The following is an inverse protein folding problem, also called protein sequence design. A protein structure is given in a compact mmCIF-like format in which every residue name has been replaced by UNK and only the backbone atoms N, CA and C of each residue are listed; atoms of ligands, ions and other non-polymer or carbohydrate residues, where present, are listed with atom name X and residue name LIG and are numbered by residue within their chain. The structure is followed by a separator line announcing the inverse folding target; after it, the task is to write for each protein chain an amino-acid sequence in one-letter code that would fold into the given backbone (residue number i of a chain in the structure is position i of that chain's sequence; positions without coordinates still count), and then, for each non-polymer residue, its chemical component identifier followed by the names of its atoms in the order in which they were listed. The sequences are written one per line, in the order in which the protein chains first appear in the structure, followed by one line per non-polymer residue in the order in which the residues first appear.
data_IF_334371200498
#
_entry.id   IF_334371200498
#
_cell.length_a   1.000
_cell.length_b   1.000
_cell.length_c   1.000
_cell.angle_alpha   90.00
_cell.angle_beta   90.00
_cell.angle_gamma   90.00
#
_symmetry.space_group_name_H-M   'P 1'
#
loop_
_entity.id
_entity.type
_entity.pdbx_description
1 polymer ?
#
# COMPACT_ATOMS: atom_id res chain seq x y z
N UNK A 1 -2.51 15.55 2.78
CA UNK A 1 -3.51 14.71 1.89
C UNK A 1 -3.69 13.16 3.21
N UNK A 2 -2.54 12.69 3.82
CA UNK A 2 -2.41 11.57 4.61
C UNK A 2 -3.16 11.76 5.95
N UNK A 3 -3.09 12.69 6.15
CA UNK A 3 -2.95 12.87 7.80
C UNK A 3 -5.05 12.85 8.05
N UNK A 4 -5.51 13.75 7.20
CA UNK A 4 -7.17 13.84 6.65
C UNK A 4 -7.90 12.44 6.66
N UNK A 5 -6.61 11.71 6.01
CA UNK A 5 -7.76 10.22 5.56
C UNK A 5 -7.40 9.46 6.64
N UNK A 6 -6.27 9.78 7.85
CA UNK A 6 -6.70 8.76 8.97
C UNK A 6 -7.52 8.92 9.78
N UNK A 7 -8.17 10.11 10.39
CA UNK A 7 -9.34 10.54 11.11
C UNK A 7 -10.41 10.06 10.60
N UNK A 8 -10.81 9.92 9.31
CA UNK A 8 -11.88 9.73 8.43
C UNK A 8 -12.00 7.84 9.05
N UNK A 9 -10.58 7.02 8.80
CA UNK A 9 -10.46 5.70 8.96
C UNK A 9 -10.79 5.15 10.36
N UNK A 10 -10.45 5.84 11.09
CA UNK A 10 -10.53 6.02 12.99
C UNK A 10 -12.59 5.60 12.56
N UNK A 11 -12.90 6.95 11.87
CA UNK A 11 -14.48 7.29 12.24
C UNK A 11 -15.10 5.81 11.67
N UNK A 12 -14.59 5.29 10.61
CA UNK A 12 -14.80 3.94 9.83
C UNK A 12 -14.87 2.45 10.96
N UNK A 13 -13.81 3.10 11.67
CA UNK A 13 -13.30 1.74 12.69
C UNK A 13 -14.57 1.86 13.68
N UNK A 14 -14.52 2.97 14.26
CA UNK A 14 -15.83 3.21 15.04
C UNK A 14 -17.11 2.78 14.64
N UNK A 15 -17.47 3.16 13.47
CA UNK A 15 -18.65 3.01 13.30
C UNK A 15 -19.05 1.33 13.24
N UNK A 16 -17.75 0.79 12.53
CA UNK A 16 -18.19 -0.89 12.25
C UNK A 16 -18.05 -1.31 13.73
N UNK A 17 -17.30 -1.21 14.75
CA UNK A 17 -17.64 -1.69 16.04
C UNK A 17 -18.89 -1.23 16.95
N UNK A 18 -19.34 -0.07 16.77
CA UNK A 18 -21.11 -0.01 16.88
C UNK A 18 -21.93 -1.04 15.77
N UNK A 19 -21.32 -1.63 14.99
CA UNK A 19 -21.95 -2.21 14.46
C UNK A 19 -22.70 -1.65 13.04
N UNK A 20 -22.68 -0.29 13.28
CA UNK A 20 -23.38 0.40 11.64
C UNK A 20 -22.92 -0.47 10.14
N UNK A 21 -23.89 -0.45 9.61
CA UNK A 21 -23.83 -0.59 8.17
C UNK A 21 -22.88 0.38 7.20
N UNK A 22 -22.36 -0.24 6.06
CA UNK A 22 -21.35 0.67 5.07
C UNK A 22 -22.15 1.85 4.82
N UNK A 23 -23.25 1.53 4.64
CA UNK A 23 -24.47 2.97 4.18
C UNK A 23 -24.49 3.82 4.73
N UNK A 24 -24.45 3.48 6.31
CA UNK A 24 -24.99 4.51 7.61
C UNK A 24 -23.48 5.29 7.81
N UNK A 25 -22.53 4.05 7.87
CA UNK A 25 -20.93 4.85 7.43
C UNK A 25 -20.76 6.39 6.71
N UNK A 26 -21.25 5.60 5.32
CA UNK A 26 -20.60 6.67 4.67
C UNK A 26 -21.76 7.94 4.77
N UNK A 27 -23.08 7.76 5.43
CA UNK A 27 -24.01 9.05 4.90
C UNK A 27 -23.41 9.85 6.30
N UNK A 28 -22.75 9.56 7.93
CA UNK A 28 -22.13 9.76 8.62
C UNK A 28 -21.16 10.49 8.10
N UNK A 29 -20.12 9.93 7.74
CA UNK A 29 -18.97 10.65 7.13
C UNK A 29 -19.41 11.83 6.48
N UNK A 30 -20.33 11.85 5.12
CA UNK A 30 -20.48 12.98 4.47
C UNK A 30 -21.01 14.01 5.14
N UNK A 31 -22.19 13.71 6.37
CA UNK A 31 -22.83 14.70 7.34
C UNK A 31 -21.37 15.09 8.09
N UNK A 32 -20.35 14.78 8.29
CA UNK A 32 -19.30 15.35 9.22
C UNK A 32 -18.11 16.19 8.39
N UNK A 33 -17.65 15.71 7.07
CA UNK A 33 -16.18 16.11 6.50
C UNK A 33 -16.75 16.38 5.23
N UNK A 34 -17.87 16.64 5.19
CA UNK A 34 -18.69 16.82 3.64
C UNK A 34 -18.02 16.81 2.49
N UNK A 35 -17.50 17.95 1.65
CA UNK A 35 -16.39 17.64 0.15
C UNK A 35 -15.32 16.84 0.96
N UNK A 36 -14.42 16.80 1.63
CA UNK A 36 -13.24 16.29 2.49
C UNK A 36 -13.55 14.99 2.63
N UNK A 37 -15.24 14.21 2.82
CA UNK A 37 -15.78 12.82 2.65
C UNK A 37 -14.32 12.17 2.28
N UNK A 38 -13.89 10.87 2.54
CA UNK A 38 -13.50 9.79 1.74
C UNK A 38 -14.58 9.22 0.29
N UNK A 39 -14.01 9.28 -0.77
CA UNK A 39 -14.97 8.48 -1.73
C UNK A 39 -15.80 7.56 -1.19
N UNK A 40 -16.75 6.49 -1.58
CA UNK A 40 -17.86 6.06 -1.25
C UNK A 40 -17.03 4.59 -1.27
N UNK A 41 -16.22 4.27 -2.82
CA UNK A 41 -15.50 3.46 -2.54
C UNK A 41 -13.89 2.88 -1.86
N UNK A 42 -13.33 4.06 -0.89
CA UNK A 42 -12.70 4.33 -0.09
C UNK A 42 -13.63 3.33 1.01
N UNK A 43 -14.39 4.38 1.44
CA UNK A 43 -15.05 4.09 2.67
C UNK A 43 -15.75 2.34 2.70
N UNK A 44 -16.07 1.68 1.73
CA UNK A 44 -16.37 0.82 1.26
C UNK A 44 -15.23 -0.84 1.84
N UNK A 45 -14.29 -0.21 0.83
CA UNK A 45 -12.95 -1.05 1.42
C UNK A 45 -12.74 -1.31 2.70
N UNK A 46 -12.54 -0.05 3.55
CA UNK A 46 -12.06 -0.09 4.73
C UNK A 46 -12.96 -0.08 5.89
N UNK A 47 -14.47 -0.15 5.58
CA UNK A 47 -15.30 -0.67 6.55
C UNK A 47 -15.50 -2.38 6.15
N UNK A 48 -15.11 -2.93 5.06
CA UNK A 48 -14.70 -4.39 4.87
C UNK A 48 -13.65 -4.74 5.53
N UNK A 49 -12.38 -4.25 5.44
CA UNK A 49 -11.37 -4.50 6.30
C UNK A 49 -11.43 -4.80 8.02
N UNK A 50 -12.11 -3.66 8.48
CA UNK A 50 -12.12 -3.48 9.75
C UNK A 50 -13.48 -4.67 9.78
N UNK A 51 -14.40 -4.55 9.48
CA UNK A 51 -15.34 -5.89 9.89
C UNK A 51 -14.39 -7.45 9.53
N UNK A 52 -13.62 -7.60 9.03
CA UNK A 52 -12.68 -8.87 8.71
C UNK A 52 -11.76 -8.97 10.12
N UNK A 53 -11.60 -7.47 11.06
CA UNK A 53 -10.71 -7.78 11.56
C UNK A 53 -9.28 -7.27 11.43
N UNK A 54 -9.21 -6.11 10.56
CA UNK A 54 -7.84 -5.35 10.13
C UNK A 54 -7.54 -4.91 11.43
N UNK A 55 -6.44 -4.76 12.31
CA UNK A 55 -6.04 -3.28 13.12
C UNK A 55 -5.34 -2.53 12.84
N UNK A 56 -4.74 -2.23 11.71
CA UNK A 56 -4.32 -1.08 10.62
C UNK A 56 -5.12 -0.16 10.27
N UNK A 57 -4.59 1.06 10.78
CA UNK A 57 -5.66 2.35 10.19
C UNK A 57 -4.82 3.30 9.27
N UNK A 58 -3.50 2.92 9.29
CA UNK A 58 -2.81 3.26 8.22
C UNK A 58 -2.54 2.22 6.87
N UNK A 59 -2.21 3.11 5.78
CA UNK A 59 -1.88 1.83 4.58
C UNK A 59 -0.60 2.02 5.25
N UNK A 60 -0.53 0.02 5.25
CA UNK A 60 0.80 -0.84 4.85
C UNK A 60 1.63 0.67 4.10
N UNK A 61 3.26 0.69 4.43
CA UNK A 61 4.24 0.78 3.18
C UNK A 61 4.11 -0.41 1.99
N UNK A 62 3.54 0.66 0.99
CA UNK A 62 3.17 -0.90 -0.11
C UNK A 62 4.29 -1.94 -0.42
N UNK A 63 3.84 -3.12 -0.69
CA UNK A 63 5.18 -3.44 -0.70
C UNK A 63 5.18 -3.55 -2.00
N UNK A 64 5.51 -2.24 -2.49
CA UNK A 64 6.52 -1.91 -4.12
C UNK A 64 7.01 -3.23 -4.62
N UNK A 65 7.81 -3.75 -5.63
CA UNK A 65 8.37 -4.61 -5.86
C UNK A 65 9.71 -4.60 -5.33
N UNK A 66 10.00 -5.35 -4.41
CA UNK A 66 11.48 -6.07 -3.75
C UNK A 66 12.57 -4.94 -4.97
N UNK A 67 13.16 -4.20 -4.44
CA UNK A 67 14.30 -3.78 -5.19
C UNK A 67 15.55 -4.69 -4.60
N UNK A 68 15.35 -5.64 -4.67
CA UNK A 68 16.55 -7.09 -4.21
C UNK A 68 17.11 -6.79 -5.57
N UNK A 69 17.00 -6.16 -6.78
CA UNK A 69 17.61 -6.03 -8.01
C UNK A 69 19.37 -5.36 -7.92
N UNK A 70 19.00 -4.08 -6.51
CA UNK A 70 20.31 -2.80 -6.79
C UNK A 70 20.41 -2.90 -5.20
N UNK A 71 20.91 -3.95 -4.71
CA UNK A 71 21.93 -4.37 -3.86
C UNK A 71 23.56 -3.68 -4.16
N UNK A 72 24.46 -3.01 -3.69
CA UNK A 72 25.36 -2.79 -3.36
C UNK A 72 26.27 -3.91 -3.97
N UNK A 73 26.48 -5.15 -3.48
CA UNK A 73 26.98 -6.27 -4.29
C UNK A 73 25.81 -7.00 -5.24
N UNK A 74 25.04 -6.84 -5.68
CA UNK A 74 24.71 -6.76 -7.07
C UNK A 74 25.38 -5.72 -8.19
N UNK A 75 25.27 -4.69 -7.84
CA UNK A 75 25.78 -3.58 -8.67
C UNK A 75 27.69 -3.70 -8.67
N UNK A 76 28.62 -4.07 -7.54
CA UNK A 76 29.66 -4.62 -7.75
C UNK A 76 29.67 -6.07 -8.73
N UNK A 77 29.19 -6.75 -8.51
CA UNK A 77 29.40 -8.63 -9.33
C UNK A 77 28.38 -7.78 -10.75
N UNK A 78 27.60 -7.30 -11.33
CA UNK A 78 27.86 -6.58 -12.36
C UNK A 78 28.94 -6.01 -12.85
N UNK A 79 29.23 -5.03 -12.23
CA UNK A 79 30.82 -4.25 -12.76
C UNK A 79 31.93 -5.32 -13.05
N UNK A 80 31.91 -6.21 -12.42
CA UNK A 80 32.82 -7.23 -12.40
C UNK A 80 32.50 -8.34 -13.57
N UNK A 81 31.54 -8.52 -14.14
CA UNK A 81 30.85 -9.39 -14.80
C UNK A 81 30.75 -8.66 -16.31
N UNK A 82 30.82 -7.36 -16.04
CA UNK A 82 31.13 -6.51 -17.74
C UNK A 82 32.48 -6.63 -17.91
N UNK A 83 33.21 -5.96 -16.58
CA UNK A 83 35.15 -6.15 -17.10
C UNK A 83 35.68 -7.25 -17.74
N UNK A 84 34.76 -8.30 -17.00
CA UNK A 84 35.21 -9.66 -17.40
C UNK A 84 34.80 -10.28 -18.82
N UNK A 85 33.72 -9.56 -19.34
CA UNK A 85 32.77 -10.29 -20.73
C UNK A 85 31.87 -9.28 -21.24
N UNK A 86 32.21 -8.28 -22.04
CA UNK A 86 31.30 -7.70 -22.39
C UNK A 86 30.59 -8.07 -23.35
N UNK A 87 30.27 -8.95 -24.12
CA UNK A 87 29.27 -9.71 -25.08
C UNK A 87 27.93 -10.01 -23.95
N UNK A 88 27.89 -9.81 -22.95
CA UNK A 88 26.56 -10.60 -22.09
C UNK A 88 25.59 -10.37 -22.61
N UNK A 89 24.52 -10.61 -22.46
CA UNK A 89 22.82 -10.07 -23.30
C UNK A 89 22.51 -9.85 -22.24
N UNK A 90 21.97 -8.82 -21.91
CA UNK A 90 20.66 -8.72 -20.67
C UNK A 90 20.15 -9.77 -19.95
N UNK A 91 20.02 -10.80 -20.58
CA UNK A 91 19.11 -12.01 -20.05
C UNK A 91 20.16 -12.99 -19.12
N UNK A 92 21.34 -13.14 -19.76
CA UNK A 92 22.33 -13.48 -19.38
C UNK A 92 22.54 -12.83 -17.52
N UNK A 93 22.71 -11.73 -17.41
CA UNK A 93 23.28 -10.82 -16.33
C UNK A 93 22.17 -11.48 -15.10
N UNK A 94 20.58 -11.25 -15.67
CA UNK A 94 19.22 -11.76 -14.92
C UNK A 94 19.62 -13.41 -14.02
N UNK A 95 20.03 -14.10 -15.06
CA UNK A 95 20.08 -15.92 -14.11
C UNK A 95 21.09 -15.73 -13.37
N UNK A 96 22.62 -14.83 -13.54
CA UNK A 96 23.27 -14.83 -13.06
C UNK A 96 23.20 -14.01 -11.43
N UNK A 97 22.26 -13.09 -11.05
CA UNK A 97 21.99 -12.62 -9.84
C UNK A 97 21.02 -12.80 -8.89
N UNK A 98 20.07 -13.56 -9.60
CA UNK A 98 19.57 -14.36 -8.34
C UNK A 98 20.45 -15.80 -7.81
#
# INVERSE_FOLDING_TARGET
MEQRNIEQRYAIKFCVKLRDSVKETYDKLVKVFGYEALSRAQVFRWHKDFKNGCAKVGDEPGNGRPVEARTDNNVKRVRTLVHQDRRLTIRSWLMKLI
#
